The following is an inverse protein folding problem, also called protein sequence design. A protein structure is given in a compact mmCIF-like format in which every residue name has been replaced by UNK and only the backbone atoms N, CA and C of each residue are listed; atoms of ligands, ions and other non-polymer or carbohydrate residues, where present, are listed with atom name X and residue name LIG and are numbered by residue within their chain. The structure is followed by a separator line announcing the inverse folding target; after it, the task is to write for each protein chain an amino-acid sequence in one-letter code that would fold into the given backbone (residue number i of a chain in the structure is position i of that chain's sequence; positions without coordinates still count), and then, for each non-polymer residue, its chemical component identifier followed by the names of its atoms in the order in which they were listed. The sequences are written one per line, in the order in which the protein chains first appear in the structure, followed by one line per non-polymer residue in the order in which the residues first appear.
data_IF_365195721231
#
_entry.id   IF_365195721231
#
_cell.length_a   1.000
_cell.length_b   1.000
_cell.length_c   1.000
_cell.angle_alpha   90.00
_cell.angle_beta   90.00
_cell.angle_gamma   90.00
#
_symmetry.space_group_name_H-M   'P 1'
#
loop_
_entity.id
_entity.type
_entity.pdbx_description
1 polymer ?
#
# COMPACT_ATOMS: atom_id res chain seq x y z
N UNK A 1 1.53 14.73 -12.21
CA UNK A 1 0.20 14.20 -12.27
C UNK A 1 -0.96 14.87 -12.13
N UNK A 2 -2.19 15.24 -13.08
CA UNK A 2 -2.88 15.76 -12.81
C UNK A 2 -4.42 14.72 -12.10
N UNK A 3 -4.85 15.82 -11.29
CA UNK A 3 -5.59 15.04 -9.73
C UNK A 3 -6.99 15.21 -10.70
N UNK A 4 -7.69 14.02 -10.33
CA UNK A 4 -8.95 13.73 -10.59
C UNK A 4 -9.96 14.95 -10.40
N UNK A 5 -11.00 15.20 -10.55
CA UNK A 5 -11.67 16.25 -10.04
C UNK A 5 -12.88 15.98 -9.63
N UNK A 6 -12.76 16.24 -8.00
CA UNK A 6 -13.85 15.23 -7.29
C UNK A 6 -15.14 16.56 -7.47
N UNK A 7 -16.12 15.70 -7.01
CA UNK A 7 -17.52 15.76 -7.11
C UNK A 7 -17.97 15.42 -6.14
N UNK A 8 -18.88 16.94 -5.30
CA UNK A 8 -19.27 16.71 -4.32
C UNK A 8 -20.89 15.88 -4.35
N UNK A 9 -21.10 15.81 -3.20
CA UNK A 9 -22.46 14.89 -2.89
C UNK A 9 -23.87 15.97 -3.49
N UNK A 10 -23.75 16.79 -3.23
CA UNK A 10 -24.77 17.82 -3.55
C UNK A 10 -24.75 18.08 -5.16
N UNK A 11 -24.02 17.68 -6.10
CA UNK A 11 -23.87 17.42 -7.58
C UNK A 11 -23.47 16.30 -8.12
N UNK A 12 -24.01 15.44 -7.33
CA UNK A 12 -24.33 13.80 -7.93
C UNK A 12 -25.46 14.06 -8.82
N UNK A 13 -25.54 13.12 -9.74
CA UNK A 13 -27.21 12.41 -10.18
C UNK A 13 -28.20 12.60 -8.98
N UNK A 14 -29.80 13.23 -9.25
CA UNK A 14 -30.78 12.80 -8.14
C UNK A 14 -30.79 11.47 -8.14
N UNK A 15 -30.98 10.04 -8.94
CA UNK A 15 -30.86 8.96 -8.74
C UNK A 15 -29.69 8.28 -7.93
N UNK A 16 -28.28 8.76 -8.59
CA UNK A 16 -27.18 8.42 -7.16
C UNK A 16 -27.43 9.31 -6.01
N UNK A 17 -27.49 10.50 -6.20
CA UNK A 17 -27.90 11.27 -4.39
C UNK A 17 -28.65 10.62 -3.52
N UNK A 18 -30.11 10.08 -4.71
CA UNK A 18 -31.42 9.45 -3.43
C UNK A 18 -30.99 7.69 -3.28
N UNK A 19 -30.03 6.95 -3.99
CA UNK A 19 -29.31 5.65 -3.43
C UNK A 19 -28.14 5.82 -2.72
N UNK A 20 -27.57 6.93 -2.24
CA UNK A 20 -26.31 7.15 -1.78
C UNK A 20 -26.81 8.28 -0.48
N UNK A 21 -26.61 7.99 0.92
CA UNK A 21 -26.78 9.11 2.15
C UNK A 21 -25.61 9.88 2.15
N UNK A 22 -25.51 10.78 2.04
CA UNK A 22 -24.51 11.92 2.53
C UNK A 22 -23.57 11.32 3.63
N UNK A 23 -23.88 11.20 4.57
CA UNK A 23 -23.29 10.50 5.51
C UNK A 23 -22.09 9.33 5.02
N UNK A 24 -22.89 8.66 4.19
CA UNK A 24 -22.60 7.62 3.43
C UNK A 24 -21.08 7.68 2.56
N UNK A 25 -21.65 8.94 2.07
CA UNK A 25 -20.27 9.67 0.95
C UNK A 25 -19.00 10.18 1.18
N UNK A 26 -18.23 9.57 0.36
CA UNK A 26 -16.76 9.78 0.54
C UNK A 26 -15.97 10.59 -0.35
N UNK A 27 -16.28 10.35 -2.20
CA UNK A 27 -15.95 10.95 -2.96
C UNK A 27 -16.77 10.21 -4.64
N UNK A 28 -16.45 11.32 -5.35
CA UNK A 28 -17.33 10.52 -6.76
C UNK A 28 -15.81 11.49 -7.56
N UNK A 29 -15.77 10.78 -9.08
CA UNK A 29 -15.40 11.13 -10.06
C UNK A 29 -16.02 10.30 -10.98
N UNK A 30 -15.90 11.64 -12.66
CA UNK A 30 -15.93 11.04 -13.55
C UNK A 30 -14.65 10.03 -14.36
N UNK A 31 -15.21 9.11 -15.37
CA UNK A 31 -14.37 8.10 -15.43
C UNK A 31 -13.91 8.71 -16.70
N UNK A 32 -12.55 8.94 -16.76
CA UNK A 32 -12.08 8.81 -18.34
C UNK A 32 -12.59 7.96 -19.55
N UNK A 33 -12.97 8.66 -20.70
CA UNK A 33 -13.60 7.97 -21.57
C UNK A 33 -14.58 7.39 -21.57
N UNK A 34 -14.86 6.91 -20.81
CA UNK A 34 -16.53 6.24 -20.37
C UNK A 34 -18.00 7.72 -20.06
N UNK A 35 -18.75 7.29 -20.06
CA UNK A 35 -19.95 7.80 -18.99
C UNK A 35 -20.42 7.59 -17.93
N UNK A 36 -19.56 7.02 -17.36
CA UNK A 36 -20.15 6.61 -15.99
C UNK A 36 -19.17 7.49 -14.89
N UNK A 37 -20.07 7.22 -13.71
CA UNK A 37 -19.39 7.80 -12.40
C UNK A 37 -18.64 6.98 -11.29
N UNK A 38 -17.38 6.83 -10.95
CA UNK A 38 -16.98 6.31 -9.97
C UNK A 38 -17.47 7.20 -8.60
N UNK A 39 -17.94 6.10 -7.79
CA UNK A 39 -18.36 6.38 -6.30
C UNK A 39 -17.55 5.63 -5.56
N UNK A 40 -17.17 6.24 -4.47
CA UNK A 40 -16.59 5.46 -3.13
C UNK A 40 -17.76 5.87 -1.69
N UNK A 41 -17.93 4.82 -1.21
CA UNK A 41 -18.91 5.00 0.62
C UNK A 41 -18.62 4.10 0.93
N UNK A 42 -18.48 4.57 2.30
CA UNK A 42 -18.74 3.83 3.25
C UNK A 42 -19.74 2.83 3.09
N UNK A 43 -19.59 1.46 3.63
CA UNK A 43 -20.61 0.33 3.59
C UNK A 43 -21.04 0.00 4.45
N UNK A 44 -21.86 0.38 5.84
CA UNK A 44 -22.31 0.36 6.69
C UNK A 44 -22.55 -1.03 7.21
N UNK A 45 -22.73 -2.07 6.31
CA UNK A 45 -22.50 -3.43 7.04
C UNK A 45 -21.58 -4.17 6.90
N UNK A 46 -20.29 -3.96 6.27
CA UNK A 46 -18.95 -3.91 6.31
C UNK A 46 -17.65 -3.43 7.06
N UNK A 47 -18.96 -2.12 7.65
CA UNK A 47 -17.60 -1.11 8.00
C UNK A 47 -16.44 -0.73 7.32
N UNK A 48 -16.48 -0.40 6.20
CA UNK A 48 -15.28 -0.39 4.72
C UNK A 48 -15.87 0.27 3.57
N UNK A 49 -14.54 1.05 3.12
CA UNK A 49 -14.94 1.80 2.12
C UNK A 49 -15.26 0.37 0.69
N UNK A 50 -16.21 1.23 -0.26
CA UNK A 50 -16.73 0.30 -1.58
C UNK A 50 -16.89 1.22 -2.55
N UNK A 51 -16.04 0.43 -3.66
CA UNK A 51 -16.33 1.47 -5.12
C UNK A 51 -17.49 0.74 -5.52
N UNK A 52 -18.01 1.62 -6.50
CA UNK A 52 -19.48 2.00 -7.00
C UNK A 52 -19.54 2.58 -8.38
N UNK A 53 -20.24 2.02 -9.21
CA UNK A 53 -19.72 2.75 -10.86
C UNK A 53 -21.46 3.17 -11.29
N UNK A 54 -21.60 4.23 -11.54
CA UNK A 54 -22.49 4.66 -12.24
C UNK A 54 -23.12 5.29 -13.75
N UNK A 55 -23.66 4.47 -14.61
CA UNK A 55 -23.76 4.62 -16.02
C UNK A 55 -24.73 5.24 -16.35
N UNK A 56 -24.13 7.11 -16.73
CA UNK A 56 -25.22 7.89 -17.39
C UNK A 56 -26.29 7.45 -18.22
N UNK A 57 -25.53 6.49 -19.22
CA UNK A 57 -26.27 6.18 -20.63
C UNK A 57 -27.47 5.15 -20.00
N UNK A 58 -27.68 4.25 -19.16
CA UNK A 58 -28.40 3.19 -18.45
C UNK A 58 -29.48 3.98 -17.46
N UNK A 59 -28.66 4.97 -16.38
CA UNK A 59 -29.44 5.51 -15.64
C UNK A 59 -29.50 4.52 -14.42
N UNK A 60 -28.70 3.63 -14.25
CA UNK A 60 -27.88 2.46 -12.93
C UNK A 60 -26.63 2.24 -12.35
N UNK A 61 -26.82 1.81 -11.98
CA UNK A 61 -25.48 1.18 -10.97
C UNK A 61 -24.62 -0.19 -11.81
N UNK A 62 -23.48 -0.47 -12.06
CA UNK A 62 -23.00 -1.39 -12.86
C UNK A 62 -22.93 -2.27 -11.84
N UNK A 63 -23.14 -3.68 -12.65
CA UNK A 63 -22.68 -4.82 -11.66
C UNK A 63 -21.25 -4.64 -11.73
N UNK A 64 -20.68 -5.89 -10.92
CA UNK A 64 -18.77 -6.06 -11.18
C UNK A 64 -18.63 -6.64 -12.37
N UNK A 65 -19.42 -7.36 -13.05
CA UNK A 65 -19.19 -7.71 -14.64
C UNK A 65 -19.08 -6.91 -15.28
N UNK A 66 -20.46 -6.11 -15.53
CA UNK A 66 -20.21 -4.97 -16.39
C UNK A 66 -19.39 -3.71 -16.37
N UNK A 67 -18.94 -3.76 -15.20
CA UNK A 67 -17.15 -3.02 -14.83
C UNK A 67 -16.02 -3.60 -15.34
N UNK A 68 -15.95 -4.70 -15.09
CA UNK A 68 -14.92 -5.64 -15.53
C UNK A 68 -14.92 -5.47 -17.21
N UNK A 69 -15.98 -5.44 -17.59
CA UNK A 69 -16.19 -4.96 -19.37
C UNK A 69 -15.57 -3.52 -19.64
N UNK A 70 -15.55 -3.10 -18.78
CA UNK A 70 -15.26 -1.47 -19.37
C UNK A 70 -13.97 -1.29 -18.48
N UNK A 71 -13.43 -2.29 -18.35
CA UNK A 71 -11.80 -2.33 -17.97
C UNK A 71 -11.16 -1.94 -19.63
N UNK A 72 -9.82 -1.39 -19.64
CA UNK A 72 -8.72 -1.57 -20.83
C UNK A 72 -8.89 -3.02 -20.54
N UNK A 73 -8.34 -3.37 -22.05
CA UNK A 73 -7.48 -4.73 -22.60
C UNK A 73 -6.57 -4.83 -21.63
N UNK A 74 -5.65 -6.07 -20.98
CA UNK A 74 -4.26 -5.90 -20.85
C UNK A 74 -4.15 -6.03 -21.73
N UNK A 75 -2.95 -5.63 -21.32
CA UNK A 75 -1.61 -5.00 -22.33
C UNK A 75 -0.12 -5.23 -21.66
N UNK A 76 0.38 -5.65 -22.24
CA UNK A 76 2.42 -5.61 -21.58
C UNK A 76 3.05 -4.49 -22.27
N UNK A 77 3.69 -4.13 -21.66
CA UNK A 77 5.12 -3.07 -21.56
C UNK A 77 6.29 -4.04 -21.60
N UNK A 78 7.61 -3.27 -21.83
CA UNK A 78 8.69 -3.74 -21.00
C UNK A 78 9.31 -2.52 -20.56
N UNK A 79 9.97 -2.88 -19.25
CA UNK A 79 10.80 -1.84 -18.50
C UNK A 79 11.96 -0.85 -19.59
N UNK A 80 12.29 0.42 -19.21
CA UNK A 80 13.23 1.14 -19.86
C UNK A 80 14.89 0.16 -20.09
N UNK A 81 15.26 -0.53 -19.28
CA UNK A 81 16.22 -1.56 -19.41
C UNK A 81 16.19 -2.46 -20.03
N UNK A 82 14.92 -2.88 -20.81
CA UNK A 82 14.97 -4.43 -21.58
C UNK A 82 14.87 -5.46 -21.28
N UNK A 83 15.16 -5.75 -19.84
CA UNK A 83 15.56 -6.53 -18.58
C UNK A 83 14.23 -7.26 -18.52
N UNK A 84 12.85 -6.43 -17.97
CA UNK A 84 11.51 -7.02 -17.51
C UNK A 84 10.65 -6.56 -18.33
N UNK A 85 9.69 -7.58 -18.53
CA UNK A 85 8.35 -7.40 -19.27
C UNK A 85 7.16 -7.54 -18.14
N UNK A 86 6.30 -6.40 -18.51
CA UNK A 86 5.46 -6.21 -17.34
C UNK A 86 4.09 -6.90 -17.61
N UNK A 87 3.28 -7.67 -17.37
CA UNK A 87 1.55 -7.35 -17.80
C UNK A 87 0.74 -7.21 -16.72
N UNK A 88 0.08 -5.80 -17.89
CA UNK A 88 -0.34 -5.45 -17.19
C UNK A 88 -2.25 -5.73 -16.71
N UNK A 89 -2.90 -6.09 -15.57
CA UNK A 89 -4.10 -6.73 -15.67
C UNK A 89 -5.36 -5.52 -14.63
N UNK A 90 -6.51 -6.23 -14.39
CA UNK A 90 -7.42 -5.32 -13.61
C UNK A 90 -8.03 -6.54 -13.00
N UNK A 91 -7.89 -6.31 -11.61
CA UNK A 91 -8.85 -7.16 -10.61
C UNK A 91 -9.87 -5.93 -10.08
N UNK A 92 -11.06 -6.59 -9.25
CA UNK A 92 -11.82 -6.21 -8.68
C UNK A 92 -11.93 -6.85 -7.12
N UNK A 93 -12.06 -6.14 -6.05
CA UNK A 93 -11.71 -6.60 -5.32
C UNK A 93 -13.04 -7.69 -4.15
N UNK A 94 -13.43 -8.60 -3.95
CA UNK A 94 -14.46 -9.21 -3.92
C UNK A 94 -15.09 -8.84 -2.98
N UNK A 95 -14.73 -8.15 -1.62
CA UNK A 95 -15.52 -7.19 -1.00
C UNK A 95 -15.61 -6.13 -0.69
N UNK A 96 -14.99 -5.11 -1.36
CA UNK A 96 -14.93 -3.77 -1.25
C UNK A 96 -15.35 -3.05 -3.04
N UNK A 97 -15.45 -4.31 -3.79
CA UNK A 97 -15.47 -3.94 -5.19
C UNK A 97 -14.23 -2.69 -5.68
N UNK A 98 -13.42 -2.63 -4.95
CA UNK A 98 -12.39 -1.46 -5.74
C UNK A 98 -12.04 -1.93 -7.27
N UNK A 99 -11.81 -1.42 -7.76
CA UNK A 99 -10.75 -1.37 -9.27
C UNK A 99 -9.81 -1.12 -8.65
N UNK A 100 -8.67 -2.07 -8.95
CA UNK A 100 -7.05 -2.31 -9.50
C UNK A 100 -6.40 -2.85 -10.71
N UNK A 101 -5.81 -1.89 -11.13
CA UNK A 101 -4.47 -2.45 -12.05
C UNK A 101 -3.75 -3.09 -11.30
N UNK A 102 -3.34 -4.41 -11.98
CA UNK A 102 -2.10 -5.42 -11.16
C UNK A 102 -1.13 -5.26 -12.39
N UNK A 103 -0.18 -5.54 -11.77
CA UNK A 103 1.45 -5.65 -12.44
C UNK A 103 1.34 -6.87 -12.18
N UNK A 104 2.06 -7.89 -13.21
CA UNK A 104 3.01 -8.92 -12.82
C UNK A 104 4.35 -8.88 -13.66
N UNK A 105 5.62 -8.55 -12.97
CA UNK A 105 6.82 -8.46 -13.70
C UNK A 105 7.53 -9.49 -13.61
N UNK A 106 7.83 -10.07 -15.21
CA UNK A 106 8.77 -10.79 -15.43
C UNK A 106 10.35 -10.54 -15.63
N UNK A 107 11.21 -11.63 -15.71
CA UNK A 107 12.69 -11.52 -16.12
C UNK A 107 12.37 -12.07 -17.44
N UNK A 108 13.36 -10.95 -18.87
CA UNK A 108 12.86 -11.14 -19.83
C UNK A 108 13.97 -12.93 -20.59
N UNK A 109 14.97 -13.15 -19.62
CA UNK A 109 15.73 -13.92 -19.77
C UNK A 109 15.37 -15.23 -19.25
N UNK A 110 14.94 -15.49 -18.21
CA UNK A 110 14.24 -16.28 -17.53
C UNK A 110 13.31 -16.98 -17.58
N UNK A 111 11.77 -15.99 -18.20
CA UNK A 111 10.52 -16.39 -18.04
C UNK A 111 10.37 -15.68 -16.11
N UNK A 112 11.09 -15.90 -15.33
CA UNK A 112 10.56 -16.29 -14.01
C UNK A 112 10.00 -15.09 -13.89
N UNK A 113 9.17 -15.37 -12.50
CA UNK A 113 8.17 -14.21 -12.18
C UNK A 113 9.06 -13.44 -10.80
N UNK A 114 9.05 -11.98 -10.89
CA UNK A 114 10.37 -10.90 -10.03
C UNK A 114 9.15 -10.47 -9.11
N UNK A 115 8.24 -10.19 -9.95
CA UNK A 115 6.88 -9.21 -8.15
C UNK A 115 5.69 -8.61 -9.22
N UNK A 116 4.64 -9.61 -8.10
CA UNK A 116 3.68 -8.81 -8.35
C UNK A 116 3.51 -7.09 -7.44
N UNK A 117 2.97 -6.46 -8.02
CA UNK A 117 2.00 -4.78 -7.52
C UNK A 117 0.66 -4.86 -7.84
N UNK A 118 0.32 -3.82 -7.54
CA UNK A 118 -1.54 -3.42 -7.78
C UNK A 118 -1.11 -1.58 -7.29
N UNK A 119 -2.13 -0.71 -8.04
CA UNK A 119 -2.43 0.20 -7.62
C UNK A 119 -4.06 0.34 -7.84
N UNK A 120 -4.83 1.25 -7.17
CA UNK A 120 -5.94 1.34 -7.18
C UNK A 120 -6.15 2.18 -8.53
N UNK A 121 -7.52 1.96 -9.22
CA UNK A 121 -7.51 2.72 -10.69
C UNK A 121 -8.21 3.79 -10.56
N UNK A 122 -9.08 4.21 -9.19
CA UNK A 122 -9.76 5.53 -8.82
C UNK A 122 -9.22 6.05 -8.25
N UNK A 123 -7.81 6.29 -7.05
CA UNK A 123 -7.35 7.07 -6.77
C UNK A 123 -6.84 8.47 -6.84
N UNK A 124 -7.04 9.50 -6.05
CA UNK A 124 -6.55 10.71 -6.62
C UNK A 124 -5.48 11.02 -7.39
N UNK A 125 -4.59 10.38 -7.18
CA UNK A 125 -3.65 10.33 -7.59
C UNK A 125 -3.31 8.67 -7.89
N UNK A 126 -2.73 8.76 -9.43
CA UNK A 126 -2.06 7.39 -9.58
C UNK A 126 -0.70 7.65 -10.19
N UNK A 127 0.18 6.79 -9.77
CA UNK A 127 1.56 6.36 -10.48
C UNK A 127 1.79 5.80 -11.35
N UNK A 128 2.80 6.20 -12.40
CA UNK A 128 3.02 5.56 -13.43
C UNK A 128 3.10 4.25 -13.69
N UNK A 129 2.69 3.45 -14.03
CA UNK A 129 3.10 2.04 -14.17
C UNK A 129 4.30 1.91 -13.85
N UNK A 130 5.45 2.31 -14.75
CA UNK A 130 6.67 2.01 -14.74
C UNK A 130 6.94 2.14 -13.19
N UNK A 131 6.89 3.20 -12.52
CA UNK A 131 7.01 3.71 -10.99
C UNK A 131 6.40 2.72 -9.86
N UNK A 132 5.36 2.29 -10.31
CA UNK A 132 5.05 1.06 -9.45
C UNK A 132 5.56 0.02 -9.36
N UNK A 133 6.22 -0.56 -10.65
CA UNK A 133 6.66 -1.58 -11.04
C UNK A 133 8.07 -1.31 -10.07
N UNK A 134 8.65 -0.32 -10.22
CA UNK A 134 10.12 -0.12 -9.83
C UNK A 134 10.41 -0.11 -8.72
N UNK A 135 9.33 0.36 -8.20
CA UNK A 135 9.43 0.42 -6.49
C UNK A 135 8.87 -0.81 -6.01
N UNK A 136 8.35 -1.49 -6.55
CA UNK A 136 8.20 -3.18 -5.95
C UNK A 136 9.27 -4.07 -6.39
N UNK A 137 10.01 -4.36 -7.53
CA UNK A 137 11.47 -4.46 -8.11
C UNK A 137 12.09 -4.45 -6.89
N UNK A 138 12.41 -3.25 -6.36
CA UNK A 138 13.30 -2.51 -5.32
C UNK A 138 12.92 -2.84 -3.98
N UNK A 139 11.55 -2.98 -3.50
CA UNK A 139 11.20 -3.93 -2.56
C UNK A 139 11.99 -5.30 -2.41
N UNK A 140 11.53 -5.74 -3.35
CA UNK A 140 11.73 -7.33 -3.78
C UNK A 140 13.21 -6.99 -3.61
N UNK A 141 13.87 -6.65 -4.14
CA UNK A 141 15.94 -6.72 -3.93
C UNK A 141 16.19 -6.12 -2.72
N UNK A 142 15.35 -5.10 -2.00
CA UNK A 142 16.06 -4.53 -0.59
C UNK A 142 17.27 -5.53 0.30
N UNK A 143 16.27 -6.89 0.22
CA UNK A 143 17.09 -7.94 1.68
C UNK A 143 18.60 -8.01 1.28
N UNK A 144 18.42 -8.32 -0.56
CA UNK A 144 20.08 -8.52 -0.80
C UNK A 144 20.77 -7.17 -1.14
N UNK A 145 20.80 -5.88 -1.28
CA UNK A 145 20.82 -4.38 -1.22
C UNK A 145 21.70 -4.86 0.56
N UNK A 146 20.62 -4.89 1.37
CA UNK A 146 20.65 -4.66 2.76
C UNK A 146 21.93 -5.42 2.99
N UNK A 147 22.16 -7.07 2.38
CA UNK A 147 23.06 -8.19 2.97
C UNK A 147 25.03 -7.16 2.33
N UNK A 148 24.50 -6.17 1.42
CA UNK A 148 25.96 -5.99 0.95
C UNK A 148 26.23 -4.40 1.72
N UNK A 149 25.15 -3.92 3.35
CA UNK A 149 25.65 -2.99 3.60
C UNK A 149 26.52 -3.39 4.97
N UNK A 150 27.58 -2.25 5.45
CA UNK A 150 28.28 -2.31 6.71
C UNK A 150 27.72 -2.52 7.46
N UNK A 151 27.89 -3.00 8.76
CA UNK A 151 27.56 -3.10 10.01
C UNK A 151 26.76 -2.01 10.70
N UNK A 152 27.62 -1.10 10.36
CA UNK A 152 27.01 0.06 11.01
C UNK A 152 25.80 0.96 10.66
N UNK A 153 25.50 0.87 9.02
CA UNK A 153 24.57 1.07 8.15
C UNK A 153 23.53 0.12 8.75
N UNK A 154 23.38 -1.06 8.40
CA UNK A 154 22.41 -1.66 8.67
C UNK A 154 21.84 -1.82 10.56
N UNK A 155 22.57 -1.29 11.28
CA UNK A 155 22.32 -0.57 12.40
C UNK A 155 21.35 0.44 12.47
N UNK A 156 22.13 1.74 11.91
CA UNK A 156 21.41 3.03 11.68
C UNK A 156 20.28 2.84 10.91
N UNK A 157 20.29 2.12 9.68
CA UNK A 157 18.57 1.68 9.78
C UNK A 157 17.65 1.62 10.45
N UNK A 158 17.89 0.18 10.85
CA UNK A 158 16.74 -0.46 11.87
C UNK A 158 16.44 0.86 12.89
N UNK A 159 17.89 1.50 13.35
CA UNK A 159 17.74 2.46 14.22
C UNK A 159 16.41 3.60 13.97
N UNK A 160 16.80 3.87 12.65
CA UNK A 160 15.61 4.90 11.92
C UNK A 160 14.09 4.45 11.43
N UNK A 161 14.09 3.30 11.46
CA UNK A 161 12.75 2.50 11.23
C UNK A 161 12.19 2.62 12.39
N UNK A 162 12.86 2.49 13.65
CA UNK A 162 12.34 2.16 14.90
C UNK A 162 11.85 3.49 15.36
N UNK A 163 12.09 4.36 15.17
CA UNK A 163 12.09 5.62 15.51
C UNK A 163 11.19 6.41 15.05
N UNK A 164 10.94 6.09 13.59
CA UNK A 164 9.45 6.67 13.22
C UNK A 164 8.65 5.99 13.51
N UNK A 165 8.21 4.75 13.75
CA UNK A 165 7.35 3.72 13.83
C UNK A 165 6.78 3.89 15.09
N UNK A 166 7.79 4.74 16.54
CA UNK A 166 7.69 4.54 17.91
C UNK A 166 7.10 5.91 17.84
N UNK A 167 7.19 6.84 16.66
CA UNK A 167 7.09 8.34 16.57
C UNK A 167 5.66 8.41 16.42
N UNK A 168 5.28 7.70 15.27
CA UNK A 168 4.24 7.62 14.58
C UNK A 168 3.35 6.79 15.78
N UNK A 169 3.44 5.83 16.78
CA UNK A 169 2.55 5.59 17.82
C UNK A 169 2.31 6.49 18.76
N UNK A 170 3.43 7.45 19.13
CA UNK A 170 3.01 8.70 20.19
C UNK A 170 1.90 9.67 19.20
N UNK A 171 1.98 9.71 17.97
CA UNK A 171 1.31 10.79 17.49
C UNK A 171 0.04 10.00 17.02
N UNK A 172 0.11 9.44 17.10
CA UNK A 172 -1.64 8.45 16.92
C UNK A 172 -2.51 8.30 18.73
N UNK A 173 -1.40 9.12 19.67
CA UNK A 173 -1.83 8.83 20.72
C UNK A 173 -2.16 7.78 21.70
N UNK A 174 -1.05 6.94 21.07
CA UNK A 174 -0.85 5.47 21.34
C UNK A 174 0.40 5.40 22.28
N UNK A 175 1.15 4.60 23.32
CA UNK A 175 2.40 4.39 23.61
C UNK A 175 3.11 3.79 22.66
N UNK A 176 4.51 4.94 22.75
CA UNK A 176 5.51 4.47 21.53
C UNK A 176 6.07 3.05 21.17
N UNK A 177 6.14 2.33 22.55
CA UNK A 177 6.65 0.81 22.46
C UNK A 177 5.83 -0.21 21.74
N UNK A 178 4.10 0.70 21.73
CA UNK A 178 3.18 -0.65 21.15
C UNK A 178 3.48 -0.23 19.40
N UNK A 179 5.04 0.23 19.22
CA UNK A 179 5.16 0.18 17.49
C UNK A 179 6.00 -1.05 17.65
N UNK A 180 6.34 -1.86 18.91
CA UNK A 180 7.38 -2.79 18.84
C UNK A 180 6.22 -4.36 18.92
N UNK A 181 6.27 -4.93 17.71
CA UNK A 181 5.14 -5.76 17.50
C UNK A 181 5.80 -6.83 16.63
N UNK A 182 5.11 -8.18 16.59
CA UNK A 182 5.55 -9.12 16.25
C UNK A 182 5.62 -9.37 14.30
N UNK A 183 4.99 -8.12 14.42
CA UNK A 183 5.05 -7.94 12.60
C UNK A 183 6.21 -7.49 12.44
N UNK A 184 6.50 -6.41 12.46
CA UNK A 184 7.77 -5.63 12.67
C UNK A 184 8.83 -6.82 12.89
N UNK A 185 9.27 -7.83 13.55
CA UNK A 185 9.81 -8.58 14.08
C UNK A 185 9.72 -9.67 12.47
N UNK A 186 8.94 -10.04 12.39
CA UNK A 186 8.98 -10.66 11.06
C UNK A 186 9.13 -9.54 9.81
N UNK A 187 8.93 -8.53 9.66
CA UNK A 187 9.75 -7.85 8.97
C UNK A 187 11.37 -7.37 8.83
N UNK A 188 11.78 -7.72 9.93
CA UNK A 188 13.00 -7.83 10.32
C UNK A 188 14.01 -8.78 9.66
N UNK A 189 13.12 -10.28 9.96
CA UNK A 189 13.78 -11.62 9.67
C UNK A 189 14.19 -11.57 8.45
N UNK A 190 12.64 -10.90 7.73
CA UNK A 190 12.54 -11.22 6.31
C UNK A 190 13.64 -10.32 5.45
N UNK A 191 14.48 -9.53 5.84
CA UNK A 191 15.28 -8.40 5.58
C UNK A 191 16.63 -9.08 5.74
N UNK A 192 16.91 -8.88 6.77
CA UNK A 192 17.99 -9.78 7.71
C UNK A 192 17.59 -10.91 8.56
N UNK A 193 17.83 -12.34 7.56
CA UNK A 193 17.62 -13.11 9.17
C UNK A 193 18.22 -13.30 9.91
N UNK A 194 19.37 -12.70 10.38
CA UNK A 194 20.26 -12.88 11.39
C UNK A 194 20.18 -11.27 12.08
N UNK A 195 18.71 -10.89 12.43
CA UNK A 195 19.08 -9.51 12.79
C UNK A 195 18.75 -9.50 14.05
N UNK A 196 18.70 -10.61 14.84
CA UNK A 196 18.48 -10.62 16.04
C UNK A 196 20.02 -10.36 17.02
N UNK A 197 21.20 -11.24 15.98
CA UNK A 197 22.77 -10.42 16.53
C UNK A 197 22.66 -8.95 16.99
N UNK A 198 22.35 -8.15 15.49
CA UNK A 198 22.15 -6.70 15.46
C UNK A 198 21.36 -5.59 16.60
N UNK A 199 19.98 -6.36 17.19
CA UNK A 199 19.13 -5.91 17.68
C UNK A 199 19.93 -5.34 19.45
N UNK A 200 20.78 -5.66 19.70
CA UNK A 200 21.32 -5.07 20.90
C UNK A 200 21.63 -4.01 20.61
N UNK A 201 22.64 -3.89 19.60
CA UNK A 201 23.39 -2.50 19.31
C UNK A 201 22.08 -1.43 18.32
N UNK A 202 21.14 -1.91 17.77
CA UNK A 202 20.14 -0.86 17.05
C UNK A 202 19.16 -0.65 17.94
N UNK A 203 18.95 -1.03 19.68
CA UNK A 203 18.14 -0.41 20.45
C UNK A 203 19.06 -0.24 21.63
N UNK A 204 20.11 0.25 21.36
CA UNK A 204 21.27 0.71 22.09
C UNK A 204 21.35 2.34 21.23
N UNK A 205 21.32 2.25 19.60
CA UNK A 205 21.67 3.48 19.10
C UNK A 205 20.04 4.02 18.92
N UNK A 206 19.08 3.00 19.21
CA UNK A 206 17.63 4.28 19.17
C UNK A 206 17.45 4.61 20.55
N UNK A 207 17.95 4.05 21.86
CA UNK A 207 18.37 4.84 23.08
C UNK A 207 18.52 5.88 22.95
N UNK A 208 20.02 6.04 22.61
CA UNK A 208 20.78 7.30 22.55
C UNK A 208 20.37 8.25 21.55
N UNK A 209 19.64 8.00 20.45
CA UNK A 209 18.80 8.96 19.44
C UNK A 209 17.24 9.35 20.36
N UNK A 210 16.24 8.87 21.34
CA UNK A 210 15.86 9.31 22.21
C UNK A 210 16.31 9.66 23.55
N UNK A 211 17.04 9.49 23.75
CA UNK A 211 17.49 10.34 25.02
C UNK A 211 16.96 9.43 26.23
N UNK A 212 16.57 8.40 25.71
CA UNK A 212 16.39 7.06 27.07
C UNK A 212 17.11 6.27 27.33
N UNK A 213 16.94 5.38 28.68
CA UNK A 213 17.27 4.30 29.20
C UNK A 213 17.31 3.19 28.46
N UNK A 214 18.63 2.23 27.70
CA UNK A 214 18.48 1.42 27.01
C UNK A 214 18.22 0.12 27.47
N UNK A 215 17.96 -0.31 29.06
CA UNK A 215 17.61 -1.08 29.14
C UNK A 215 16.36 -1.34 29.61
N UNK A 216 15.49 -0.08 29.63
CA UNK A 216 13.70 0.11 29.62
C UNK A 216 13.62 -0.34 27.66
N UNK A 217 14.52 -0.13 27.21
CA UNK A 217 13.80 -0.38 25.52
C UNK A 217 14.29 -1.23 25.74
N UNK A 218 15.06 -2.19 25.98
CA UNK A 218 15.17 -3.26 25.68
C UNK A 218 14.21 -4.28 26.17
N UNK A 219 14.12 -3.85 27.68
CA UNK A 219 12.60 -4.81 28.21
C UNK A 219 11.06 -4.60 27.36
N UNK A 220 10.99 -3.36 27.14
CA UNK A 220 9.90 -2.50 26.81
C UNK A 220 9.50 -3.71 25.27
N UNK A 221 10.95 -3.93 24.28
CA UNK A 221 11.02 -4.76 23.55
C UNK A 221 11.00 -5.85 23.08
N UNK A 222 11.73 -6.67 24.54
CA UNK A 222 11.17 -8.42 24.89
C UNK A 222 10.19 -8.55 25.45
N UNK A 223 9.21 -7.56 25.87
CA UNK A 223 8.20 -8.05 26.67
C UNK A 223 7.16 -7.58 25.33
N UNK A 224 7.24 -6.78 24.77
CA UNK A 224 6.40 -6.67 23.17
C UNK A 224 6.27 -7.83 22.01
N UNK A 225 7.54 -8.29 21.76
CA UNK A 225 7.95 -8.75 20.94
C UNK A 225 8.28 -10.58 21.30
N UNK A 226 8.49 -10.89 22.31
CA UNK A 226 8.95 -12.34 22.77
C UNK A 226 10.56 -12.63 22.53
N UNK A 227 11.34 -11.97 21.90
CA UNK A 227 12.77 -12.14 21.76
C UNK A 227 13.26 -11.14 22.98
N UNK A 228 14.26 -12.82 23.56
CA UNK A 228 15.20 -12.00 24.79
C UNK A 228 16.43 -11.25 24.47
N UNK A 229 16.74 -10.10 24.55
CA UNK A 229 17.95 -8.88 24.49
C UNK A 229 18.34 -8.64 25.41
#
# INVERSE_FOLDING_TARGET
MPFRKYIDHIDLPPTVAAAIPAESYLTAYDRPGTATLVIWVIDPSLNRQREREYSHATGAFLTVAERHALCPPNRTFVMPDGRVTVHVGYRFDHDTDVCSETYAAFDNATSALLVQSEQMCFSPAMSDPEDVVRDALRKTEFPRTYAGWIVPERIGYWVGVLYRQRRQAGESGTHEDAAFTAALVAQMKRVDPNIEWLLPSVLAGLARMEMTDEHVLRAAFSERTGIAI
#
